data_IF_454238811483
#
_entry.id   IF_454238811483
#
_cell.length_a   1.000
_cell.length_b   1.000
_cell.length_c   1.000
_cell.angle_alpha   90.00
_cell.angle_beta   90.00
_cell.angle_gamma   90.00
#
_symmetry.space_group_name_H-M   'P 1'
#
loop_
_entity.id
_entity.type
_entity.pdbx_description
1 polymer ?
#
# COMPACT_ATOMS: atom_id res chain seq x y z
N UNK A 1 -4.38 -54.95 -12.12
CA UNK A 1 -3.51 -55.13 -12.83
C UNK A 1 -3.59 -53.69 -13.09
N UNK A 2 -3.13 -52.39 -12.41
CA UNK A 2 -2.55 -51.09 -12.69
C UNK A 2 -3.51 -50.37 -13.57
N UNK A 3 -4.46 -49.70 -13.06
CA UNK A 3 -4.99 -48.32 -13.81
C UNK A 3 -3.97 -46.45 -13.30
N UNK A 4 -3.39 -46.37 -14.82
CA UNK A 4 -2.69 -45.42 -13.88
C UNK A 4 -3.30 -44.33 -13.74
N UNK A 5 -3.27 -43.56 -12.90
CA UNK A 5 -3.62 -42.20 -12.41
C UNK A 5 -3.06 -41.13 -12.92
N UNK A 6 -3.11 -40.80 -14.24
CA UNK A 6 -2.62 -39.64 -14.36
C UNK A 6 -3.05 -38.12 -13.76
N UNK A 7 -1.62 -38.08 -13.85
CA UNK A 7 -1.48 -36.77 -12.57
C UNK A 7 -2.32 -35.57 -13.29
N UNK A 8 -3.31 -34.86 -13.12
CA UNK A 8 -4.28 -33.93 -13.25
C UNK A 8 -3.63 -32.06 -12.72
N UNK A 9 -2.12 -31.95 -13.73
CA UNK A 9 -1.84 -31.12 -13.82
C UNK A 9 -3.17 -29.65 -13.78
N UNK A 10 -2.71 -28.47 -12.57
CA UNK A 10 -3.92 -27.75 -12.38
C UNK A 10 -3.69 -27.19 -13.61
N UNK A 11 -4.46 -26.20 -14.11
CA UNK A 11 -4.91 -25.10 -15.10
C UNK A 11 -4.55 -24.07 -14.39
N UNK A 12 -3.02 -24.17 -15.15
CA UNK A 12 -2.31 -23.01 -15.03
C UNK A 12 -3.65 -21.32 -15.14
N UNK A 13 -4.09 -20.65 -13.74
CA UNK A 13 -5.50 -20.12 -14.04
C UNK A 13 -4.87 -18.64 -14.28
N UNK A 14 -4.12 -18.35 -15.34
CA UNK A 14 -3.76 -16.51 -16.25
C UNK A 14 -2.95 -17.14 -17.25
N UNK A 15 -3.69 -17.03 -18.38
CA UNK A 15 -3.09 -17.18 -19.82
C UNK A 15 -1.99 -15.69 -20.19
N UNK A 16 -0.78 -15.92 -18.95
CA UNK A 16 0.62 -14.73 -19.39
C UNK A 16 -0.74 -13.27 -18.85
N UNK A 17 0.20 -12.07 -18.83
CA UNK A 17 0.48 -10.76 -18.47
C UNK A 17 -0.30 -9.63 -19.52
N UNK A 18 -0.93 -9.09 -19.24
CA UNK A 18 -1.03 -7.94 -20.27
C UNK A 18 -0.25 -7.08 -20.46
N UNK A 19 0.46 -6.19 -21.10
CA UNK A 19 1.30 -4.82 -21.77
C UNK A 19 0.05 -3.94 -21.78
N UNK A 20 -0.31 -2.84 -20.66
CA UNK A 20 -1.18 -2.34 -21.19
C UNK A 20 -0.40 -1.07 -21.62
N UNK A 21 -1.03 0.11 -22.69
CA UNK A 21 -0.27 1.25 -22.67
C UNK A 21 0.13 1.72 -21.61
N UNK A 22 1.46 2.48 -21.82
CA UNK A 22 1.99 2.77 -20.88
C UNK A 22 1.90 4.46 -20.58
N UNK A 23 1.53 4.99 -21.24
CA UNK A 23 0.72 6.12 -21.01
C UNK A 23 1.82 7.69 -21.25
N UNK A 24 3.21 7.20 -20.94
CA UNK A 24 3.97 7.90 -21.09
C UNK A 24 4.29 9.71 -21.30
N UNK A 25 3.33 9.56 -22.64
CA UNK A 25 3.36 10.97 -23.64
C UNK A 25 1.87 11.43 -22.53
N UNK A 26 1.18 11.22 -21.63
CA UNK A 26 0.06 11.89 -20.84
C UNK A 26 0.78 13.32 -20.18
N UNK A 27 2.13 12.68 -19.47
CA UNK A 27 2.65 13.70 -18.65
C UNK A 27 4.27 14.47 -19.46
N UNK A 28 4.30 14.25 -20.04
CA UNK A 28 5.82 14.64 -20.55
C UNK A 28 5.81 15.98 -21.01
N UNK A 29 4.74 16.81 -20.98
CA UNK A 29 4.78 18.22 -21.48
C UNK A 29 4.41 18.88 -20.25
N UNK A 30 3.62 18.02 -18.48
CA UNK A 30 3.02 18.82 -17.91
C UNK A 30 4.26 19.28 -16.86
N UNK A 31 3.66 20.78 -16.54
CA UNK A 31 4.20 21.11 -15.48
C UNK A 31 4.56 20.60 -14.28
N UNK A 32 5.18 20.52 -13.23
CA UNK A 32 5.16 19.96 -11.79
C UNK A 32 4.30 20.96 -11.29
N UNK A 33 3.68 20.08 -10.48
CA UNK A 33 2.45 20.92 -9.34
C UNK A 33 2.56 20.17 -8.06
N UNK A 34 3.08 21.12 -6.97
CA UNK A 34 2.59 21.05 -5.50
C UNK A 34 1.42 21.11 -5.38
N UNK A 35 1.32 19.94 -4.74
CA UNK A 35 -0.27 18.99 -4.40
C UNK A 35 -0.98 19.52 -2.90
N UNK A 36 -1.14 20.40 -1.94
CA UNK A 36 -1.77 20.23 -0.92
C UNK A 36 -2.65 19.28 -0.97
N UNK A 37 -2.34 18.37 0.33
CA UNK A 37 -3.15 17.74 0.98
C UNK A 37 -4.90 18.07 1.50
N UNK A 38 -6.10 17.89 0.67
CA UNK A 38 -7.29 18.86 0.79
C UNK A 38 -8.38 17.41 1.66
N UNK A 39 -8.93 17.81 2.01
CA UNK A 39 -10.22 16.96 3.16
C UNK A 39 -9.77 16.33 3.91
N UNK A 40 -9.96 14.89 4.11
CA UNK A 40 -9.80 14.26 5.30
C UNK A 40 -8.35 13.37 4.86
N UNK A 41 -7.76 12.95 5.64
CA UNK A 41 -6.49 11.83 4.91
C UNK A 41 -6.48 11.05 5.49
N UNK A 42 -6.77 9.54 5.47
CA UNK A 42 -6.67 8.11 5.93
C UNK A 42 -5.63 7.91 5.63
N UNK A 43 -4.94 7.47 6.59
CA UNK A 43 -3.69 6.84 6.78
C UNK A 43 -3.99 4.95 7.52
N UNK A 44 -4.34 3.95 6.84
CA UNK A 44 -4.57 2.66 7.28
C UNK A 44 -3.20 2.30 8.30
N UNK A 45 -3.35 2.08 9.40
CA UNK A 45 -2.49 1.19 10.12
C UNK A 45 -2.20 -0.32 9.71
N UNK A 46 -2.41 -1.00 9.10
CA UNK A 46 -2.14 -2.23 7.91
C UNK A 46 -2.01 -2.03 6.81
N UNK A 47 -1.11 -1.20 6.70
CA UNK A 47 -0.36 -0.65 5.43
C UNK A 47 0.34 -1.52 4.92
N UNK A 48 0.96 -2.83 5.40
CA UNK A 48 1.70 -3.81 5.16
C UNK A 48 1.30 -5.40 5.63
N UNK A 49 2.12 -6.09 5.34
CA UNK A 49 2.08 -7.59 5.14
C UNK A 49 2.17 -8.41 6.80
N UNK A 50 2.65 -7.15 7.60
CA UNK A 50 2.75 -7.68 9.52
C UNK A 50 1.66 -7.21 10.36
N UNK A 51 1.82 -7.37 11.43
CA UNK A 51 0.85 -7.20 12.19
C UNK A 51 0.79 -5.55 12.14
N UNK A 52 -0.75 -4.94 12.29
CA UNK A 52 -1.28 -3.45 12.65
C UNK A 52 -0.38 -2.59 13.44
N UNK A 53 0.19 -1.42 13.04
CA UNK A 53 0.42 -0.53 13.72
C UNK A 53 -0.20 0.05 15.07
N UNK A 54 0.01 -0.11 16.27
CA UNK A 54 -0.36 0.22 17.58
C UNK A 54 -0.62 1.62 17.16
N UNK A 55 -1.86 2.73 17.24
CA UNK A 55 -1.91 4.17 16.96
C UNK A 55 -1.45 4.33 18.63
N UNK A 56 -0.85 5.79 18.12
CA UNK A 56 -0.30 6.16 19.69
C UNK A 56 -0.53 8.08 19.76
N UNK A 57 -2.00 7.98 18.96
CA UNK A 57 -2.58 9.47 18.93
C UNK A 57 -4.33 8.86 19.26
N UNK A 58 -4.93 9.44 20.01
CA UNK A 58 -6.46 9.41 20.09
C UNK A 58 -7.17 10.34 19.35
N UNK A 59 -8.64 9.64 19.33
CA UNK A 59 -9.83 10.96 18.51
C UNK A 59 -9.33 11.53 19.72
N UNK A 60 -9.61 13.34 18.93
CA UNK A 60 -9.78 14.21 18.95
C UNK A 60 -8.77 15.31 19.51
N UNK A 61 -7.41 14.16 18.66
CA UNK A 61 -5.70 14.62 19.25
C UNK A 61 -5.55 15.96 17.88
N UNK A 62 -4.97 16.85 18.16
CA UNK A 62 -4.61 17.85 17.09
C UNK A 62 -3.10 17.21 16.85
N UNK A 63 -2.91 16.38 15.38
CA UNK A 63 -1.83 15.90 15.15
C UNK A 63 -1.22 17.08 14.17
N UNK A 64 0.30 17.33 14.57
CA UNK A 64 1.58 17.91 13.46
C UNK A 64 1.71 16.93 12.05
N UNK A 65 1.97 18.19 10.96
CA UNK A 65 2.69 17.26 10.34
C UNK A 65 3.92 16.88 10.45
N UNK A 66 4.26 15.72 10.08
CA UNK A 66 5.50 15.18 10.26
C UNK A 66 5.30 13.91 11.20
N UNK A 67 4.22 14.46 12.44
CA UNK A 67 4.32 13.81 13.51
C UNK A 67 4.21 12.07 13.10
N UNK A 68 4.60 11.25 14.28
CA UNK A 68 4.26 9.97 14.17
C UNK A 68 2.90 9.67 14.68
N UNK A 69 2.14 8.88 14.45
CA UNK A 69 0.52 8.15 14.73
C UNK A 69 0.77 6.80 15.30
N UNK A 70 1.36 5.88 14.43
CA UNK A 70 1.51 4.43 15.50
C UNK A 70 2.64 4.53 14.73
N UNK A 71 3.25 3.31 15.67
CA UNK A 71 4.51 2.82 16.27
C UNK A 71 4.08 1.00 15.86
N UNK A 72 5.00 0.74 15.44
CA UNK A 72 5.48 -1.04 15.67
C UNK A 72 5.45 -1.99 16.88
N UNK A 73 4.40 -2.62 16.90
CA UNK A 73 3.79 -3.49 17.93
C UNK A 73 4.31 -4.81 17.83
N UNK A 74 5.24 -5.31 17.59
CA UNK A 74 6.16 -6.47 17.15
C UNK A 74 7.50 -6.58 16.18
N UNK A 75 8.02 -7.73 16.28
CA UNK A 75 9.63 -7.55 15.94
C UNK A 75 9.47 -7.90 14.26
N UNK A 76 8.10 -8.13 13.55
CA UNK A 76 8.62 -8.03 12.11
C UNK A 76 7.36 -7.10 12.07
N UNK A 77 7.85 -6.30 11.78
CA UNK A 77 7.27 -4.83 11.05
C UNK A 77 7.64 -4.02 10.58
N UNK A 78 7.71 -3.14 9.26
CA UNK A 78 8.68 -3.01 7.95
C UNK A 78 8.14 -1.32 8.35
N UNK A 79 7.02 -0.61 9.02
CA UNK A 79 6.65 0.01 8.66
C UNK A 79 5.91 1.01 10.03
N UNK A 80 6.45 2.48 10.26
CA UNK A 80 6.01 3.44 11.22
C UNK A 80 5.34 4.28 10.35
N UNK A 81 3.80 4.88 10.57
CA UNK A 81 3.28 5.71 10.18
C UNK A 81 3.35 6.85 10.59
N UNK A 82 3.93 7.67 9.59
CA UNK A 82 3.96 8.68 9.91
C UNK A 82 3.31 9.93 9.33
N UNK A 83 2.42 10.87 9.68
CA UNK A 83 1.59 12.00 9.43
C UNK A 83 2.51 12.56 7.96
N UNK A 84 2.46 12.51 6.98
CA UNK A 84 3.37 13.10 5.81
C UNK A 84 1.79 14.29 5.28
N UNK A 85 1.78 15.66 5.51
CA UNK A 85 1.59 16.49 4.50
C UNK A 85 2.84 17.16 3.58
N UNK A 86 2.51 17.53 2.48
CA UNK A 86 3.02 18.10 1.77
C UNK A 86 3.68 19.44 1.53
N UNK A 87 4.48 20.14 1.85
CA UNK A 87 4.63 21.41 2.22
C UNK A 87 3.70 22.50 2.18
#
# INVERSE_FOLDING_TARGET
NKRKRGTKMGLKTFKGGVHPYEGKELAKDQPIKEVLPKGDLVYPVSQHIGAPANPIVAKGDTVLRGQKIAEAGGFVLLQSTHLYPVP
#
